data_IF_756328295108
#
_entry.id   IF_756328295108
#
_cell.length_a   1.000
_cell.length_b   1.000
_cell.length_c   1.000
_cell.angle_alpha   90.00
_cell.angle_beta   90.00
_cell.angle_gamma   90.00
#
_symmetry.space_group_name_H-M   'P 1'
#
loop_
_entity.id
_entity.type
_entity.pdbx_description
1 polymer ?
#
# COMPACT_ATOMS: atom_id res chain seq x y z
N UNK A 1 2.56 -27.82 -25.81
CA UNK A 1 3.59 -26.10 -25.26
C UNK A 1 3.14 -25.20 -24.25
N UNK A 2 3.70 -24.73 -23.75
CA UNK A 2 2.61 -23.46 -22.69
C UNK A 2 3.24 -22.72 -23.43
N UNK A 3 2.54 -21.56 -23.89
CA UNK A 3 2.17 -20.54 -24.48
C UNK A 3 2.83 -19.38 -23.33
N UNK A 4 4.32 -19.46 -23.46
CA UNK A 4 5.31 -18.26 -22.40
C UNK A 4 4.61 -16.63 -22.83
N UNK A 5 3.18 -16.23 -22.24
CA UNK A 5 2.81 -14.57 -22.29
C UNK A 5 4.78 -13.73 -22.51
N UNK A 6 4.69 -13.07 -23.36
CA UNK A 6 5.86 -12.48 -23.80
C UNK A 6 5.35 -11.07 -22.70
N UNK A 7 4.70 -10.86 -21.77
CA UNK A 7 4.14 -9.79 -21.13
C UNK A 7 5.66 -10.18 -20.32
N UNK A 8 6.07 -8.90 -19.57
CA UNK A 8 6.98 -8.58 -18.19
C UNK A 8 6.38 -9.27 -17.02
N UNK A 9 7.30 -11.00 -16.90
CA UNK A 9 6.81 -11.74 -15.64
C UNK A 9 7.55 -10.18 -14.57
N UNK A 10 6.05 -10.18 -13.30
CA UNK A 10 6.35 -9.46 -11.73
C UNK A 10 7.04 -10.71 -11.67
N UNK A 11 8.17 -9.78 -10.49
CA UNK A 11 8.67 -10.52 -10.02
C UNK A 11 7.94 -11.35 -8.53
N UNK A 12 9.06 -12.73 -8.01
CA UNK A 12 7.81 -13.10 -7.08
C UNK A 12 8.01 -12.49 -5.78
N UNK A 13 7.05 -12.82 -4.83
CA UNK A 13 6.88 -12.71 -4.12
C UNK A 13 7.12 -13.40 -2.53
N UNK A 14 7.74 -14.64 -3.13
CA UNK A 14 8.47 -15.82 -2.40
C UNK A 14 9.51 -14.65 -1.00
N UNK A 15 9.13 -14.45 0.26
CA UNK A 15 10.07 -13.88 0.61
C UNK A 15 9.48 -12.73 1.42
N UNK A 16 9.00 -12.12 0.00
CA UNK A 16 8.88 -10.22 0.27
C UNK A 16 8.00 -10.32 1.61
N UNK A 17 6.78 -10.69 1.78
CA UNK A 17 6.19 -10.68 3.43
C UNK A 17 6.34 -10.48 4.42
N UNK A 18 7.37 -11.37 4.59
CA UNK A 18 7.84 -11.65 5.44
C UNK A 18 9.47 -10.48 5.55
N UNK A 19 9.92 -10.32 4.83
CA UNK A 19 10.79 -9.15 5.01
C UNK A 19 10.11 -7.92 5.14
N UNK A 20 9.27 -7.59 4.40
CA UNK A 20 8.11 -6.07 4.38
C UNK A 20 7.44 -6.53 5.99
N UNK A 21 7.23 -7.12 6.38
CA UNK A 21 6.46 -7.72 7.61
C UNK A 21 7.67 -7.59 8.78
N UNK A 22 8.49 -7.76 8.75
CA UNK A 22 9.85 -7.36 9.56
C UNK A 22 10.26 -6.28 9.96
N UNK A 23 10.61 -5.33 8.73
CA UNK A 23 10.89 -3.96 8.75
C UNK A 23 9.59 -3.30 9.30
N UNK A 24 8.51 -3.37 8.63
CA UNK A 24 7.11 -2.74 9.35
C UNK A 24 7.19 -2.79 11.16
N UNK A 25 7.37 -3.85 11.34
CA UNK A 25 7.74 -4.24 12.77
C UNK A 25 6.35 -3.40 13.25
N UNK A 26 6.13 -2.89 14.40
CA UNK A 26 5.49 -2.65 15.23
C UNK A 26 4.55 -1.90 14.36
N UNK A 27 4.49 -0.94 13.37
CA UNK A 27 3.31 -0.45 12.31
C UNK A 27 2.74 -0.93 11.72
N UNK A 28 2.99 -2.65 11.45
CA UNK A 28 1.89 -3.76 10.94
C UNK A 28 1.05 -4.21 11.92
N UNK A 29 -0.23 -4.23 11.50
CA UNK A 29 -1.51 -4.68 11.82
C UNK A 29 -1.80 -6.28 11.54
N UNK A 30 -1.65 -6.05 9.85
CA UNK A 30 -1.81 -7.80 9.38
C UNK A 30 -0.85 -7.36 7.97
N UNK A 31 -0.78 -9.06 7.51
CA UNK A 31 0.31 -8.90 6.54
C UNK A 31 -0.40 -10.20 5.97
N UNK A 32 -1.12 -9.98 4.57
CA UNK A 32 -1.69 -10.76 3.62
C UNK A 32 -0.82 -10.98 2.35
N UNK A 33 -1.01 -12.37 1.86
CA UNK A 33 -1.08 -12.48 0.13
C UNK A 33 -2.36 -13.44 -0.45
N UNK A 34 -2.86 -12.27 -1.07
CA UNK A 34 -4.29 -13.05 -1.91
C UNK A 34 -4.28 -12.43 -3.34
N UNK A 35 -4.54 -13.54 -4.03
CA UNK A 35 -4.89 -13.42 -5.62
C UNK A 35 -3.30 -12.99 -6.64
N UNK A 36 -1.97 -13.36 -5.85
CA UNK A 36 -0.69 -12.94 -6.17
C UNK A 36 -0.62 -11.52 -5.73
N UNK A 37 -1.37 -10.65 -4.92
CA UNK A 37 -1.05 -9.47 -4.33
C UNK A 37 -0.41 -9.30 -2.61
N UNK A 38 0.70 -8.70 -2.49
CA UNK A 38 1.01 -8.33 -0.58
C UNK A 38 -0.04 -7.36 -0.43
N UNK A 39 -0.62 -7.56 0.49
CA UNK A 39 -1.76 -6.65 1.24
C UNK A 39 -0.95 -6.43 2.52
N UNK A 40 -0.57 -4.99 3.30
CA UNK A 40 -0.04 -5.03 4.06
C UNK A 40 -0.87 -3.68 5.12
N UNK A 41 -1.73 -4.04 5.87
CA UNK A 41 -2.44 -3.35 6.75
C UNK A 41 -1.75 -2.66 7.95
N UNK A 42 -1.56 -1.42 8.10
CA UNK A 42 -1.09 -1.03 9.12
C UNK A 42 -1.35 0.29 9.84
N UNK A 43 -1.00 0.61 11.40
CA UNK A 43 -1.50 1.46 12.08
C UNK A 43 -1.88 2.99 11.21
N UNK A 44 -2.88 3.43 11.28
CA UNK A 44 -3.29 5.13 10.54
C UNK A 44 -2.04 5.77 11.32
N UNK A 45 -2.07 6.15 12.33
CA UNK A 45 -1.26 6.98 13.20
C UNK A 45 0.00 7.07 12.53
N UNK A 46 0.52 6.10 11.99
CA UNK A 46 2.17 5.09 11.47
C UNK A 46 2.23 5.19 9.89
N UNK A 47 0.95 5.60 9.14
CA UNK A 47 0.67 5.69 7.58
C UNK A 47 2.67 6.53 6.87
N UNK A 48 2.22 7.02 7.66
CA UNK A 48 3.71 7.78 6.56
C UNK A 48 4.93 7.74 7.03
N UNK A 49 5.37 7.15 8.08
CA UNK A 49 6.56 6.70 8.46
C UNK A 49 6.65 4.91 7.55
N UNK A 50 5.76 4.17 7.86
CA UNK A 50 5.99 3.31 7.10
C UNK A 50 5.76 3.28 5.76
N UNK A 51 5.27 4.02 4.81
CA UNK A 51 5.25 4.42 3.60
C UNK A 51 6.60 4.62 3.12
N UNK A 52 6.99 6.05 4.41
CA UNK A 52 8.40 6.12 4.09
C UNK A 52 9.73 5.20 4.39
N UNK A 53 9.60 4.49 4.63
CA UNK A 53 10.68 2.89 5.07
C UNK A 53 10.34 1.97 3.96
N UNK A 54 8.79 1.96 3.34
CA UNK A 54 9.00 1.25 2.00
C UNK A 54 9.49 1.90 0.93
N UNK A 55 9.35 3.13 0.85
CA UNK A 55 10.09 4.26 -0.14
C UNK A 55 11.54 4.07 -0.43
N UNK A 56 11.97 4.23 1.14
CA UNK A 56 13.41 4.64 1.10
C UNK A 56 14.39 3.58 1.44
N UNK A 57 13.69 2.64 1.83
CA UNK A 57 14.97 1.57 2.39
C UNK A 57 14.30 -0.20 1.57
N UNK A 58 13.02 0.29 1.29
CA UNK A 58 12.55 -1.16 0.27
C UNK A 58 12.12 -0.95 -0.92
N UNK A 59 12.94 0.18 -2.00
CA UNK A 59 12.80 0.68 -2.76
C UNK A 59 11.49 0.68 -3.34
N UNK A 60 10.04 1.21 -2.82
CA UNK A 60 9.25 1.18 -3.45
C UNK A 60 9.37 2.94 -3.82
N UNK A 61 9.71 3.37 -4.83
CA UNK A 61 9.72 4.82 -5.36
C UNK A 61 8.34 5.49 -5.91
N UNK A 62 7.67 4.62 -6.19
CA UNK A 62 6.58 4.92 -7.29
C UNK A 62 5.09 4.76 -6.41
N UNK A 63 4.34 5.62 -6.03
CA UNK A 63 3.40 5.82 -5.27
C UNK A 63 2.23 5.66 -6.76
N UNK A 64 1.43 4.86 -7.33
CA UNK A 64 0.71 4.18 -8.20
C UNK A 64 -1.01 5.01 -8.53
N UNK A 65 -1.17 5.09 -6.90
CA UNK A 65 -3.05 5.28 -6.64
C UNK A 65 -3.00 4.92 -5.26
N UNK A 66 -4.18 5.98 -5.25
CA UNK A 66 -4.96 5.74 -3.69
C UNK A 66 -6.00 5.45 -4.16
N UNK A 67 -6.53 4.56 -3.28
CA UNK A 67 -8.33 4.56 -3.40
C UNK A 67 -8.55 4.32 -1.87
N UNK A 68 -10.13 5.08 -1.79
CA UNK A 68 -10.74 4.91 -0.95
C UNK A 68 -11.63 3.47 -1.12
N UNK A 69 -11.97 2.98 -0.27
CA UNK A 69 -12.85 1.70 0.11
C UNK A 69 -14.12 1.86 1.07
N UNK A 70 -14.90 1.56 0.70
CA UNK A 70 -16.41 1.89 1.40
C UNK A 70 -17.17 0.54 2.17
N UNK A 71 -17.01 0.15 3.34
CA UNK A 71 -17.38 -1.24 4.01
C UNK A 71 -18.90 -0.43 4.96
N UNK A 72 -20.00 -0.35 4.83
CA UNK A 72 -20.41 0.02 5.54
C UNK A 72 -21.10 -0.28 7.15
N UNK A 73 -20.48 -1.83 6.68
CA UNK A 73 -21.03 -2.66 8.21
C UNK A 73 -20.14 -2.54 8.81
N UNK A 74 -19.09 -1.99 9.03
CA UNK A 74 -17.70 -1.75 9.32
C UNK A 74 -17.64 -0.34 10.62
N UNK A 75 -17.42 -0.61 11.76
CA UNK A 75 -17.02 0.33 12.42
C UNK A 75 -16.48 1.61 12.25
N UNK A 76 -14.76 1.35 11.85
CA UNK A 76 -14.10 1.87 10.88
C UNK A 76 -14.69 1.60 9.28
N UNK A 77 -15.14 2.34 8.55
CA UNK A 77 -16.11 2.53 8.35
C UNK A 77 -15.45 2.30 6.12
N UNK A 78 -14.52 3.38 6.41
CA UNK A 78 -13.57 3.07 5.36
C UNK A 78 -11.88 2.33 5.24
N UNK A 79 -11.64 2.31 3.82
CA UNK A 79 -10.10 1.81 3.76
C UNK A 79 -9.33 2.56 3.01
N UNK A 80 -8.24 3.41 3.02
CA UNK A 80 -7.45 3.56 2.11
C UNK A 80 -6.41 3.03 1.47
N UNK A 81 -6.50 2.37 0.63
CA UNK A 81 -5.26 1.66 -0.31
C UNK A 81 -4.36 2.59 -0.84
N UNK A 82 -3.03 2.22 -0.53
CA UNK A 82 -1.68 2.69 -1.64
C UNK A 82 -1.38 1.52 -1.98
N UNK A 83 -1.30 1.90 -3.54
CA UNK A 83 -0.39 0.85 -4.52
C UNK A 83 0.77 1.25 -4.96
N UNK A 84 1.74 0.74 -4.18
CA UNK A 84 3.21 0.77 -4.75
C UNK A 84 3.64 -0.05 -5.55
N UNK A 85 5.04 0.58 -6.27
CA UNK A 85 5.81 0.15 -7.23
C UNK A 85 7.28 0.17 -7.10
N UNK A 86 7.91 -0.91 -7.08
CA UNK A 86 9.32 -0.74 -7.10
C UNK A 86 9.65 -1.43 -8.68
N UNK A 87 10.07 -0.02 -9.19
CA UNK A 87 10.54 0.00 -10.36
C UNK A 87 12.06 -0.59 -10.08
N UNK A 88 12.79 -0.82 -9.46
CA UNK A 88 14.22 -1.28 -9.36
C UNK A 88 13.78 -3.00 -9.11
N UNK A 89 12.95 -3.35 -8.51
CA UNK A 89 12.78 -5.14 -8.38
C UNK A 89 11.62 -5.74 -8.91
N UNK A 90 10.79 -4.48 -10.12
CA UNK A 90 9.33 -4.89 -10.51
C UNK A 90 8.45 -5.46 -9.89
N UNK A 91 8.69 -4.90 -8.65
CA UNK A 91 7.87 -5.69 -7.73
C UNK A 91 6.67 -4.66 -7.24
N UNK A 92 5.17 -5.45 -6.56
CA UNK A 92 4.10 -4.74 -6.29
C UNK A 92 3.69 -4.50 -4.89
N UNK A 93 3.27 -3.75 -4.22
CA UNK A 93 2.51 -4.18 -2.82
C UNK A 93 1.49 -3.14 -2.70
N UNK A 94 0.42 -3.24 -1.83
CA UNK A 94 -0.58 -2.94 -1.55
C UNK A 94 -0.37 -2.22 0.49
N UNK A 95 -0.38 -1.04 0.38
CA UNK A 95 -0.82 -0.59 1.70
C UNK A 95 -1.83 -0.40 2.48
N UNK A 96 -2.64 -0.72 3.27
CA UNK A 96 -3.82 -0.33 3.61
C UNK A 96 -4.22 0.50 5.03
N UNK A 97 -5.00 1.39 5.53
CA UNK A 97 -5.20 1.59 6.75
C UNK A 97 -6.65 1.93 6.86
N UNK A 98 -7.64 1.49 7.82
CA UNK A 98 -8.49 1.77 8.13
C UNK A 98 -8.95 3.38 8.72
N UNK A 99 -10.08 4.06 8.59
CA UNK A 99 -10.42 5.02 8.84
C UNK A 99 -12.06 5.01 9.14
N UNK A 100 -12.37 6.22 10.08
CA UNK A 100 -13.93 6.45 10.40
C UNK A 100 -13.97 7.44 9.52
N UNK A 101 -15.40 8.02 9.48
CA UNK A 101 -15.32 8.94 9.10
C UNK A 101 -14.89 10.47 9.86
N UNK A 102 -14.90 10.59 10.89
CA UNK A 102 -14.52 11.91 11.44
C UNK A 102 -12.72 11.41 11.81
N UNK A 103 -12.76 10.65 11.45
CA UNK A 103 -10.78 10.12 11.97
C UNK A 103 -10.03 10.44 10.82
N UNK A 104 -8.98 11.44 10.71
CA UNK A 104 -8.81 11.61 9.39
C UNK A 104 -7.34 10.82 9.44
N UNK A 105 -6.99 10.26 8.12
CA UNK A 105 -5.81 9.75 7.38
C UNK A 105 -4.73 10.88 7.42
N UNK A 106 -3.23 10.43 7.99
CA UNK A 106 -1.93 11.15 7.49
C UNK A 106 -1.55 11.70 6.02
N UNK A 107 -1.81 12.95 5.91
CA UNK A 107 -1.14 13.10 4.21
C UNK A 107 0.27 12.36 4.07
N UNK A 108 0.69 11.88 2.71
CA UNK A 108 1.91 11.19 2.37
C UNK A 108 2.35 12.31 1.26
N UNK A 109 1.44 13.63 0.81
CA UNK A 109 2.42 14.70 0.07
C UNK A 109 3.38 14.86 0.12
N UNK A 110 4.53 14.54 1.37
CA UNK A 110 5.92 14.97 2.02
C UNK A 110 6.26 13.59 1.04
N UNK A 111 6.02 12.64 0.64
CA UNK A 111 6.79 11.43 0.07
C UNK A 111 6.80 11.09 -1.19
N UNK A 112 5.56 12.16 -1.70
CA UNK A 112 5.28 11.55 -3.18
C UNK A 112 4.01 12.59 -3.88
N UNK A 113 4.71 13.39 -4.01
CA UNK A 113 3.77 15.09 -4.60
C UNK A 113 2.63 14.39 -5.70
N UNK A 114 2.39 13.42 -6.15
CA UNK A 114 1.21 13.17 -6.68
C UNK A 114 -0.01 12.71 -5.80
N UNK A 115 0.35 12.14 -4.56
CA UNK A 115 -0.36 12.16 -3.49
C UNK A 115 -1.31 13.68 -3.23
N UNK A 116 -1.15 14.70 -3.82
CA UNK A 116 -2.18 15.54 -3.17
C UNK A 116 -2.68 15.67 -4.01
N UNK A 117 -3.26 15.11 -5.50
CA UNK A 117 -4.35 14.96 -6.15
C UNK A 117 -4.67 13.66 -5.63
N UNK A 118 -4.52 12.39 -5.72
CA UNK A 118 -5.10 11.09 -4.95
C UNK A 118 -5.54 11.15 -4.14
N UNK A 119 -5.26 11.84 -2.89
CA UNK A 119 -5.85 11.93 -1.52
C UNK A 119 -7.07 12.78 -1.78
N UNK A 120 -7.15 13.80 -2.60
CA UNK A 120 -8.54 14.72 -3.30
C UNK A 120 -9.01 14.11 -3.35
N UNK A 121 -8.90 13.28 -4.02
CA UNK A 121 -9.81 12.06 -4.65
C UNK A 121 -10.99 11.23 -4.27
N UNK A 122 -10.01 10.66 -2.98
CA UNK A 122 -10.22 9.54 -2.10
C UNK A 122 -11.43 10.70 -1.36
N UNK A 123 -10.64 11.98 -0.82
CA UNK A 123 -11.60 12.58 0.07
C UNK A 123 -13.06 13.49 -0.63
N UNK A 124 -13.72 13.64 -2.15
CA UNK A 124 -14.22 13.74 -2.55
C UNK A 124 -15.42 12.85 -3.11
N UNK A 125 -15.03 11.36 -3.00
CA UNK A 125 -15.27 10.31 -2.85
C UNK A 125 -16.19 9.76 -1.87
#
# INVERSE_FOLDING_TARGET
MTVLHSAPKIASNEGVRDALSAALGPMLLTSKEEHGEILLTVQRERIEDALRLLRDEHAYQQLVEIAGVDFPQRAERFEVVYMLLSLTKNHRVMVKVNAAENTPVPTVTTLWPVAGWLEREVFDL
#
